data_IF_890924258362
#
_entry.id   IF_890924258362
#
_cell.length_a   1.000
_cell.length_b   1.000
_cell.length_c   1.000
_cell.angle_alpha   90.00
_cell.angle_beta   90.00
_cell.angle_gamma   90.00
#
_symmetry.space_group_name_H-M   'P 1'
#
loop_
_entity.id
_entity.type
_entity.pdbx_description
1 polymer ?
#
# COMPACT_ATOMS: atom_id res chain seq x y z
N UNK A 1 -27.51 6.81 10.90
CA UNK A 1 -26.85 7.52 11.15
C UNK A 1 -26.25 8.82 11.30
N UNK A 2 -25.99 9.34 12.43
CA UNK A 2 -26.42 11.04 12.77
C UNK A 2 -25.81 11.57 11.44
N UNK A 3 -25.95 13.19 11.01
CA UNK A 3 -25.68 13.63 10.53
C UNK A 3 -24.22 14.26 10.84
N UNK A 4 -24.15 14.39 12.17
CA UNK A 4 -22.63 15.17 12.72
C UNK A 4 -22.12 13.82 13.26
N UNK A 5 -20.43 13.85 12.58
CA UNK A 5 -20.62 12.26 13.54
C UNK A 5 -18.67 12.95 14.04
N UNK A 6 -18.30 12.26 15.54
CA UNK A 6 -16.82 12.95 15.79
C UNK A 6 -16.15 11.61 15.00
N UNK A 7 -14.97 12.30 14.46
CA UNK A 7 -14.24 11.83 13.42
C UNK A 7 -12.77 11.96 13.67
N UNK A 8 -12.17 10.63 13.83
CA UNK A 8 -10.51 10.80 14.23
C UNK A 8 -10.18 10.77 12.70
N UNK A 9 -8.97 11.20 12.90
CA UNK A 9 -7.99 11.99 11.73
C UNK A 9 -6.66 11.81 11.83
N UNK A 10 -5.50 11.44 10.70
CA UNK A 10 -4.46 11.58 11.17
C UNK A 10 -3.66 12.72 10.59
N UNK A 11 -2.84 13.91 10.96
CA UNK A 11 -2.64 14.79 10.22
C UNK A 11 -0.93 14.57 10.55
N UNK A 12 -0.22 15.43 9.41
CA UNK A 12 1.27 16.16 9.10
C UNK A 12 1.72 17.32 10.53
N UNK A 13 1.72 17.48 11.51
CA UNK A 13 2.18 17.86 12.41
C UNK A 13 3.32 18.58 12.47
N UNK A 14 4.45 17.36 11.94
CA UNK A 14 5.59 18.29 11.73
C UNK A 14 6.61 17.35 10.15
N UNK A 15 7.20 18.08 9.80
CA UNK A 15 8.09 17.04 8.62
C UNK A 15 8.91 16.32 9.59
N UNK A 16 9.48 15.02 9.05
CA UNK A 16 10.41 14.02 9.80
C UNK A 16 11.41 13.78 8.26
N UNK A 17 12.48 14.96 8.16
CA UNK A 17 13.53 14.99 7.76
C UNK A 17 14.38 13.55 7.53
N UNK A 18 14.62 12.86 7.96
CA UNK A 18 15.46 11.77 8.80
C UNK A 18 14.28 10.83 9.57
N UNK A 19 15.00 9.23 9.76
CA UNK A 19 14.55 8.16 10.99
C UNK A 19 12.82 8.07 10.52
N UNK A 20 12.26 7.59 11.63
CA UNK A 20 11.13 7.17 11.36
C UNK A 20 10.19 8.11 12.05
N UNK A 21 9.18 8.18 11.85
CA UNK A 21 7.90 9.60 12.04
C UNK A 21 7.40 8.93 13.73
N UNK A 22 7.21 9.94 14.45
CA UNK A 22 7.30 9.74 15.81
C UNK A 22 5.59 10.74 16.17
N UNK A 23 5.08 11.10 17.33
CA UNK A 23 4.05 11.37 17.98
C UNK A 23 4.16 13.18 17.63
N UNK A 24 5.31 13.16 17.24
CA UNK A 24 5.65 14.74 17.04
C UNK A 24 5.44 15.38 15.80
N UNK A 25 5.65 13.81 14.58
CA UNK A 25 5.53 14.25 13.11
C UNK A 25 4.41 14.02 12.74
N UNK A 26 3.45 13.38 12.93
CA UNK A 26 1.90 12.53 12.89
C UNK A 26 1.49 12.33 14.29
N UNK A 27 -0.08 13.28 14.36
CA UNK A 27 -0.56 13.37 15.15
C UNK A 27 -2.30 12.95 14.77
N UNK A 28 -2.70 12.65 16.07
CA UNK A 28 -4.31 12.01 15.87
C UNK A 28 -4.94 13.24 16.75
N UNK A 29 -6.37 13.60 15.67
CA UNK A 29 -6.64 14.82 16.11
C UNK A 29 -8.59 14.04 15.99
N UNK A 30 -9.36 14.56 16.82
CA UNK A 30 -10.67 14.19 16.57
C UNK A 30 -11.25 15.83 15.93
N UNK A 31 -12.09 15.65 15.19
CA UNK A 31 -13.28 17.10 14.67
C UNK A 31 -14.36 16.59 14.50
N UNK A 32 -15.54 17.33 14.06
CA UNK A 32 -16.85 16.83 13.88
C UNK A 32 -16.32 17.04 12.68
N UNK A 33 -17.55 15.85 11.56
CA UNK A 33 -17.65 16.08 9.94
C UNK A 33 -19.34 16.14 10.30
N UNK A 34 -19.47 16.59 9.35
CA UNK A 34 -21.32 16.47 8.54
C UNK A 34 -21.04 15.73 7.67
N UNK A 35 -21.75 14.53 7.55
CA UNK A 35 -22.12 13.57 6.54
C UNK A 35 -23.31 13.88 6.06
N UNK A 36 -24.29 15.09 6.16
CA UNK A 36 -25.49 15.01 5.65
C UNK A 36 -25.64 15.60 4.19
N UNK A 37 -26.50 15.14 3.77
CA UNK A 37 -26.84 15.14 2.17
C UNK A 37 -26.44 16.26 1.33
N UNK A 38 -26.47 17.50 2.22
CA UNK A 38 -26.56 19.30 1.67
C UNK A 38 -24.61 19.34 1.96
N UNK A 39 -24.00 18.84 2.90
CA UNK A 39 -22.60 18.70 2.61
C UNK A 39 -21.76 18.18 2.24
N UNK A 40 -22.70 17.00 0.87
CA UNK A 40 -21.82 16.48 0.31
C UNK A 40 -21.86 17.12 -1.25
N UNK A 41 -20.98 17.20 -1.96
CA UNK A 41 -20.61 17.49 -3.18
C UNK A 41 -21.12 16.63 -4.07
N UNK A 42 -21.62 17.03 -5.35
CA UNK A 42 -21.48 15.92 -6.39
C UNK A 42 -20.43 15.15 -7.22
N UNK A 43 -20.76 14.06 -7.76
CA UNK A 43 -19.80 13.04 -7.84
C UNK A 43 -18.90 12.55 -6.64
N UNK A 44 -19.47 13.00 -5.16
CA UNK A 44 -18.84 12.99 -4.04
C UNK A 44 -20.17 11.39 -3.21
N UNK A 45 -18.88 10.90 -2.62
CA UNK A 45 -19.70 9.97 -1.54
C UNK A 45 -18.80 10.39 0.11
N UNK A 46 -19.88 9.90 0.56
CA UNK A 46 -19.75 9.97 2.28
C UNK A 46 -19.65 8.50 2.67
N UNK A 47 -18.30 8.42 2.91
CA UNK A 47 -17.68 6.74 3.47
C UNK A 47 -17.31 6.57 5.08
N UNK A 48 -17.27 5.34 5.12
CA UNK A 48 -16.87 4.74 6.52
C UNK A 48 -15.37 4.24 5.41
N UNK A 49 -14.35 4.45 6.72
CA UNK A 49 -13.10 3.57 6.69
C UNK A 49 -13.39 2.40 7.35
N UNK A 50 -13.10 0.89 6.73
CA UNK A 50 -13.01 -0.07 7.29
C UNK A 50 -11.49 -0.55 7.85
N UNK A 51 -10.78 -0.24 6.08
CA UNK A 51 -9.36 -0.38 6.50
C UNK A 51 -8.18 0.30 6.02
N UNK A 52 -7.05 0.53 6.56
CA UNK A 52 -5.90 1.43 5.78
C UNK A 52 -5.40 0.40 5.58
N UNK A 53 -4.28 0.83 4.58
CA UNK A 53 -3.26 0.49 3.85
C UNK A 53 -2.05 0.93 4.60
N UNK A 54 -0.93 0.21 5.26
CA UNK A 54 -0.12 0.71 5.38
C UNK A 54 1.33 0.71 5.28
N UNK A 55 1.97 1.61 4.02
CA UNK A 55 2.92 1.42 2.68
C UNK A 55 3.88 2.20 3.20
N UNK A 56 5.40 1.79 2.87
CA UNK A 56 6.50 2.33 3.13
C UNK A 56 6.23 4.17 2.79
N UNK A 57 6.34 4.10 1.30
CA UNK A 57 5.96 5.51 0.92
C UNK A 57 5.51 6.57 1.19
N UNK A 58 4.37 6.28 2.50
CA UNK A 58 4.27 7.16 3.53
C UNK A 58 5.50 8.24 4.14
N UNK A 59 6.75 7.39 4.20
CA UNK A 59 7.58 8.03 5.02
C UNK A 59 8.03 8.87 4.15
N UNK A 60 8.15 8.61 2.59
CA UNK A 60 9.25 9.72 1.63
C UNK A 60 7.93 10.84 1.10
N UNK A 61 6.53 10.61 1.77
CA UNK A 61 5.84 11.84 1.75
C UNK A 61 5.75 13.07 2.84
N UNK A 62 6.23 12.69 4.03
CA UNK A 62 6.51 13.33 5.10
C UNK A 62 8.03 14.09 5.52
N UNK A 63 8.69 13.81 4.60
CA UNK A 63 9.94 14.51 4.90
C UNK A 63 10.11 16.35 4.45
N UNK A 64 8.91 16.92 4.02
CA UNK A 64 9.16 18.00 3.45
C UNK A 64 10.37 18.55 2.72
N UNK A 65 10.81 17.92 2.02
CA UNK A 65 11.67 17.92 0.75
C UNK A 65 11.12 17.44 -0.40
N UNK A 66 10.98 18.16 -1.49
CA UNK A 66 10.65 17.36 -3.13
C UNK A 66 11.98 16.79 -3.61
N UNK A 67 13.49 17.16 -3.47
CA UNK A 67 14.23 16.80 -4.41
C UNK A 67 14.50 15.41 -4.08
N UNK A 68 14.58 15.10 -5.30
CA UNK A 68 15.08 12.89 -5.51
C UNK A 68 13.93 12.39 -4.90
N UNK A 69 13.15 13.10 -4.89
CA UNK A 69 11.51 12.32 -4.72
C UNK A 69 10.34 12.55 -5.84
N UNK A 70 10.02 11.50 -6.20
CA UNK A 70 9.22 11.04 -7.31
C UNK A 70 7.76 11.13 -6.64
N UNK A 71 7.18 11.02 -5.10
CA UNK A 71 5.82 11.36 -4.47
C UNK A 71 5.90 12.75 -4.10
N UNK A 72 4.41 13.47 -4.40
CA UNK A 72 4.36 14.79 -3.51
C UNK A 72 4.22 14.64 -2.01
N UNK A 73 4.79 15.54 -1.29
CA UNK A 73 4.43 16.16 -0.14
C UNK A 73 3.57 16.32 0.35
N UNK A 74 3.19 15.96 1.84
CA UNK A 74 1.82 16.42 2.45
C UNK A 74 2.37 17.74 2.72
N UNK A 75 1.44 18.86 3.00
CA UNK A 75 1.44 20.18 3.55
C UNK A 75 1.51 20.29 5.27
N UNK A 76 1.92 20.61 5.77
CA UNK A 76 1.32 20.73 7.68
C UNK A 76 -0.38 21.27 7.80
N UNK A 77 -0.20 20.17 8.61
CA UNK A 77 -2.31 19.94 8.81
C UNK A 77 -2.65 19.55 8.13
N UNK A 78 -2.22 18.48 7.12
CA UNK A 78 -2.81 17.90 5.92
C UNK A 78 -3.24 16.74 6.62
N UNK A 79 -4.51 16.18 6.14
CA UNK A 79 -4.88 14.67 6.75
C UNK A 79 -3.72 14.17 5.80
N UNK A 80 -3.30 12.76 6.18
CA UNK A 80 -2.68 11.79 5.49
C UNK A 80 -3.87 10.93 4.33
N UNK A 81 -3.40 10.78 3.58
CA UNK A 81 -3.73 9.62 2.42
C UNK A 81 -2.82 8.33 1.94
N UNK A 82 -3.88 7.44 2.00
CA UNK A 82 -3.10 5.99 1.68
C UNK A 82 -4.79 5.27 1.11
N UNK A 83 -4.02 3.66 0.37
CA UNK A 83 -5.05 3.35 0.07
C UNK A 83 -6.13 2.79 1.07
N UNK A 84 -7.06 2.30 1.06
CA UNK A 84 -8.50 1.99 1.63
C UNK A 84 -9.57 1.28 1.80
N UNK A 85 -10.27 0.51 2.28
CA UNK A 85 -11.36 0.07 2.04
C UNK A 85 -12.11 0.56 3.05
N UNK A 86 -13.25 1.00 2.11
CA UNK A 86 -14.67 1.80 2.59
C UNK A 86 -15.48 1.59 2.55
N UNK A 87 -16.76 1.94 2.87
CA UNK A 87 -17.75 1.43 2.85
C UNK A 87 -18.93 2.90 2.57
N UNK A 88 -20.00 3.02 1.48
CA UNK A 88 -20.62 3.62 1.29
C UNK A 88 -21.80 4.15 2.25
N UNK A 89 -21.82 5.27 2.95
CA UNK A 89 -22.44 5.74 3.66
C UNK A 89 -23.87 6.71 2.84
N UNK A 90 -23.65 7.35 1.59
CA UNK A 90 -24.27 8.52 1.36
C UNK A 90 -23.58 8.70 -0.05
N UNK A 91 -24.29 8.55 -0.80
CA UNK A 91 -23.45 8.89 -2.27
C UNK A 91 -24.39 10.25 -3.03
N UNK A 92 -23.56 10.92 -3.80
CA UNK A 92 -24.26 11.88 -4.96
C UNK A 92 -23.63 11.00 -6.19
N UNK A 93 -23.00 9.93 -6.32
CA UNK A 93 -22.70 9.85 -7.74
C UNK A 93 -23.82 8.32 -7.79
N UNK A 94 -24.68 8.63 -9.14
CA UNK A 94 -25.21 6.76 -9.30
C UNK A 94 -24.70 5.49 -9.31
N UNK A 95 -23.28 5.88 -9.54
CA UNK A 95 -22.61 4.76 -10.15
C UNK A 95 -22.55 3.86 -8.35
N UNK A 96 -23.01 4.62 -7.33
CA UNK A 96 -22.52 4.13 -6.19
C UNK A 96 -23.49 3.94 -4.93
N UNK A 97 -24.01 2.60 -4.59
CA UNK A 97 -24.65 3.01 -3.27
C UNK A 97 -24.45 2.49 -2.06
N UNK A 98 -25.47 3.36 -1.18
CA UNK A 98 -25.06 3.17 0.07
C UNK A 98 -25.08 1.55 0.10
N UNK A 99 -24.19 1.02 1.06
CA UNK A 99 -23.37 -0.26 1.74
C UNK A 99 -22.21 -0.75 0.52
N UNK A 100 -22.32 -0.20 -0.40
CA UNK A 100 -21.19 -0.75 -1.66
C UNK A 100 -19.63 -0.69 -0.69
N UNK A 101 -19.03 -1.67 -1.45
CA UNK A 101 -17.37 -1.83 -0.42
C UNK A 101 -16.98 -1.23 -1.63
N UNK A 102 -15.76 -0.32 -1.48
CA UNK A 102 -15.18 -0.07 -2.11
C UNK A 102 -13.69 0.02 -2.13
N UNK A 103 -12.52 -0.41 -3.75
CA UNK A 103 -11.67 0.16 -2.97
C UNK A 103 -11.21 1.76 -3.72
N UNK A 104 -10.75 2.66 -2.21
CA UNK A 104 -10.35 3.84 -2.15
C UNK A 104 -8.88 4.04 -2.68
N UNK A 105 -8.36 4.89 -3.66
CA UNK A 105 -6.78 4.82 -4.22
C UNK A 105 -6.26 6.12 -3.46
N UNK A 106 -7.07 6.93 -2.85
CA UNK A 106 -6.64 8.47 -1.92
C UNK A 106 -7.80 8.18 -0.64
N UNK A 107 -7.64 7.15 -0.03
CA UNK A 107 -8.37 7.40 1.11
C UNK A 107 -8.27 8.67 2.51
N UNK A 108 -8.44 9.08 2.94
CA UNK A 108 -7.78 9.73 4.35
C UNK A 108 -7.46 9.06 5.44
N UNK A 109 -6.99 8.82 6.03
CA UNK A 109 -6.06 8.27 7.09
C UNK A 109 -7.05 8.85 8.61
N UNK A 110 -8.64 8.39 8.38
CA UNK A 110 -9.44 9.39 9.24
C UNK A 110 -10.59 7.88 9.13
N UNK A 111 -11.57 7.53 10.19
CA UNK A 111 -12.83 7.16 10.48
C UNK A 111 -13.92 7.52 9.49
N UNK A 112 -14.29 8.24 8.94
CA UNK A 112 -15.41 8.60 8.00
C UNK A 112 -14.39 10.06 7.07
N UNK A 113 -15.12 9.94 6.01
CA UNK A 113 -14.49 10.90 4.94
C UNK A 113 -15.41 11.33 3.99
N UNK A 114 -15.14 12.88 3.08
CA UNK A 114 -16.52 12.62 1.62
C UNK A 114 -15.08 12.80 1.08
N UNK A 115 -15.34 11.80 0.09
CA UNK A 115 -14.19 11.51 -1.08
C UNK A 115 -14.82 11.15 -2.56
N UNK A 116 -14.45 12.26 -3.70
CA UNK A 116 -14.82 12.11 -4.82
C UNK A 116 -14.51 10.87 -5.80
N UNK A 117 -15.91 10.60 -6.38
CA UNK A 117 -15.96 8.81 -6.72
C UNK A 117 -14.50 9.00 -7.79
N UNK A 118 -14.16 9.84 -8.23
CA UNK A 118 -12.83 9.66 -9.06
C UNK A 118 -11.79 9.20 -8.69
N UNK A 119 -11.40 9.01 -6.82
CA UNK A 119 -10.53 8.45 -6.52
C UNK A 119 -11.00 7.15 -6.14
N UNK A 120 -12.25 6.85 -6.39
CA UNK A 120 -12.40 4.84 -6.14
C UNK A 120 -11.42 4.12 -7.33
N UNK A 121 -11.17 2.98 -7.04
CA UNK A 121 -10.08 2.30 -7.88
C UNK A 121 -11.80 1.06 -8.85
N UNK A 122 -12.55 0.66 -7.90
CA UNK A 122 -13.42 -0.19 -7.75
C UNK A 122 -14.01 -0.62 -6.66
N UNK A 123 -14.75 -1.24 -7.36
CA UNK A 123 -16.17 -1.80 -6.40
C UNK A 123 -15.65 -3.42 -5.53
N UNK A 124 -15.61 -3.52 -4.61
CA UNK A 124 -15.03 -5.03 -4.05
C UNK A 124 -16.42 -6.01 -3.81
N UNK A 125 -15.87 -6.98 -4.74
CA UNK A 125 -17.73 -7.96 -4.64
C UNK A 125 -16.84 -8.84 -3.78
N UNK A 126 -17.52 -9.35 -2.36
CA UNK A 126 -17.38 -10.74 -0.78
C UNK A 126 -18.06 -11.56 -1.19
N UNK A 127 -18.25 -12.07 -2.95
CA UNK A 127 -18.85 -13.12 -2.92
C UNK A 127 -18.07 -14.22 -3.38
N UNK A 128 -17.16 -13.71 -3.57
CA UNK A 128 -15.29 -14.79 -4.05
C UNK A 128 -14.64 -14.99 -3.22
N UNK A 129 -14.99 -14.92 -2.06
CA UNK A 129 -14.19 -15.91 -0.93
C UNK A 129 -12.98 -14.69 -0.58
N UNK A 130 -12.69 -13.61 -1.04
CA UNK A 130 -11.37 -12.64 -1.19
C UNK A 130 -11.48 -12.07 0.16
N UNK A 131 -10.57 -11.96 1.05
CA UNK A 131 -10.40 -11.04 1.97
C UNK A 131 -10.61 -9.79 2.08
N UNK A 132 -10.89 -8.47 2.63
CA UNK A 132 -10.96 -7.30 2.55
C UNK A 132 -9.59 -7.00 2.87
N UNK A 133 -8.92 -7.19 3.49
CA UNK A 133 -7.62 -6.82 3.57
C UNK A 133 -6.39 -7.27 2.40
N UNK A 134 -6.66 -8.57 1.06
CA UNK A 134 -5.93 -8.68 0.13
C UNK A 134 -6.26 -7.68 -0.92
N UNK A 135 -7.77 -7.10 -1.16
CA UNK A 135 -7.39 -5.97 -1.99
C UNK A 135 -7.07 -4.80 -1.38
N UNK A 136 -6.07 -4.48 -0.54
CA UNK A 136 -4.86 -3.21 -0.31
C UNK A 136 -3.62 -4.31 -0.16
N UNK A 137 -3.27 -5.72 -0.55
CA UNK A 137 -1.99 -6.09 -0.36
C UNK A 137 -1.95 -7.13 -1.88
N UNK A 138 -2.68 -8.36 -2.11
CA UNK A 138 -2.38 -9.20 -3.50
C UNK A 138 -3.15 -8.94 -4.68
N UNK A 139 -4.14 -7.87 -4.19
CA UNK A 139 -4.93 -7.44 -5.23
C UNK A 139 -5.12 -5.88 -4.69
N UNK A 140 -4.20 -5.70 -4.38
CA UNK A 140 -4.18 -4.26 -4.15
C UNK A 140 -2.30 -3.61 -5.25
N UNK A 141 -1.67 -2.38 -5.02
CA UNK A 141 -0.56 -1.70 -4.75
C UNK A 141 0.40 -2.88 -5.03
N UNK A 142 0.59 -3.61 -3.77
CA UNK A 142 1.52 -4.34 -3.57
C UNK A 142 1.53 -5.66 -4.70
N UNK A 143 0.82 -6.19 -4.52
CA UNK A 143 0.17 -7.52 -5.59
C UNK A 143 0.54 -6.56 -6.77
N UNK A 144 0.12 -5.14 -7.69
CA UNK A 144 0.41 -4.94 -8.75
C UNK A 144 1.77 -4.62 -8.78
N UNK A 145 2.47 -4.16 -8.00
CA UNK A 145 3.80 -3.96 -8.02
C UNK A 145 4.47 -5.09 -8.44
N UNK A 146 4.22 -6.51 -8.12
CA UNK A 146 5.17 -7.65 -8.00
C UNK A 146 4.50 -8.46 -9.68
N UNK A 147 3.41 -8.25 -9.70
CA UNK A 147 2.83 -9.15 -10.98
C UNK A 147 4.07 -7.84 -12.10
N UNK A 148 3.60 -6.83 -11.97
CA UNK A 148 4.25 -5.80 -12.93
C UNK A 148 5.90 -6.26 -13.59
N UNK A 149 6.46 -6.41 -12.03
CA UNK A 149 8.08 -7.04 -12.24
C UNK A 149 8.45 -8.37 -12.86
N UNK A 150 7.61 -8.90 -12.48
CA UNK A 150 7.69 -10.76 -12.52
C UNK A 150 6.90 -11.00 -14.13
N UNK A 151 5.84 -10.46 -14.48
CA UNK A 151 4.86 -10.98 -15.44
C UNK A 151 5.36 -10.33 -16.84
N UNK A 152 5.53 -8.67 -16.71
CA UNK A 152 4.83 -7.83 -17.36
C UNK A 152 6.73 -7.60 -17.87
N UNK A 153 7.63 -7.07 -16.67
CA UNK A 153 9.09 -6.66 -17.36
C UNK A 153 9.98 -7.76 -17.15
N UNK A 154 10.16 -8.94 -16.10
CA UNK A 154 10.87 -9.72 -15.85
C UNK A 154 11.08 -11.15 -16.54
N UNK A 155 9.50 -11.19 -17.16
CA UNK A 155 9.31 -12.55 -18.03
C UNK A 155 10.38 -13.47 -17.79
N UNK A 156 10.37 -13.61 -15.91
CA UNK A 156 11.33 -14.83 -16.19
C UNK A 156 10.80 -16.52 -16.89
N UNK A 157 11.82 -17.23 -17.27
CA UNK A 157 11.36 -18.29 -17.65
C UNK A 157 11.51 -19.69 -17.05
N UNK A 158 10.74 -20.64 -17.25
CA UNK A 158 10.79 -21.98 -15.99
C UNK A 158 11.88 -22.36 -16.04
N UNK A 159 12.40 -22.37 -14.62
CA UNK A 159 14.11 -23.07 -14.64
C UNK A 159 14.90 -21.83 -14.38
N UNK A 160 14.35 -20.72 -14.47
CA UNK A 160 15.24 -19.62 -14.47
C UNK A 160 15.20 -19.48 -12.43
N UNK A 161 16.37 -18.42 -12.14
CA UNK A 161 16.81 -18.30 -10.69
C UNK A 161 16.41 -16.93 -10.94
N UNK A 162 15.53 -16.43 -10.04
CA UNK A 162 14.93 -15.15 -9.36
C UNK A 162 15.19 -14.95 -8.05
N UNK A 163 16.25 -13.83 -7.95
CA UNK A 163 16.33 -13.35 -6.44
C UNK A 163 15.15 -12.79 -5.93
N UNK A 164 14.77 -12.06 -5.14
CA UNK A 164 13.86 -11.55 -4.53
C UNK A 164 14.45 -10.64 -3.35
N UNK A 165 14.37 -9.50 -3.22
CA UNK A 165 14.77 -8.63 -2.04
C UNK A 165 13.03 -8.45 -1.25
N UNK A 166 13.67 -7.99 -0.24
CA UNK A 166 11.87 -7.80 0.48
C UNK A 166 10.92 -9.02 0.66
N UNK A 167 11.40 -10.25 0.11
CA UNK A 167 10.73 -11.30 0.06
C UNK A 167 9.49 -11.52 1.13
N UNK A 168 10.08 -11.48 2.40
CA UNK A 168 8.86 -11.18 3.49
C UNK A 168 7.53 -10.05 3.18
N UNK A 169 8.45 -9.12 2.64
CA UNK A 169 7.46 -8.35 2.61
C UNK A 169 6.09 -8.06 1.90
N UNK A 170 5.22 -6.92 1.45
CA UNK A 170 3.46 -7.18 1.01
C UNK A 170 4.45 -7.68 -0.81
N UNK A 171 4.82 -6.95 -1.26
CA UNK A 171 5.51 -7.15 -2.38
C UNK A 171 6.56 -8.36 -3.03
N UNK A 172 7.32 -8.48 -2.38
CA UNK A 172 8.18 -9.65 -2.30
C UNK A 172 7.34 -10.81 -2.08
N UNK A 173 6.91 -11.45 -0.93
CA UNK A 173 5.92 -12.13 -0.95
C UNK A 173 5.14 -13.04 -2.67
N UNK A 174 4.56 -12.02 -2.76
CA UNK A 174 3.28 -12.17 -4.15
C UNK A 174 4.40 -12.23 -5.70
N UNK A 175 5.70 -11.27 -5.41
CA UNK A 175 6.95 -11.89 -6.59
C UNK A 175 7.27 -13.33 -6.28
N UNK A 176 7.63 -13.85 -5.44
CA UNK A 176 7.64 -14.85 -5.03
C UNK A 176 7.35 -15.85 -5.07
N UNK A 177 5.96 -16.00 -4.97
CA UNK A 177 4.80 -16.81 -5.72
C UNK A 177 4.22 -16.79 -7.08
N UNK A 178 4.59 -15.43 -7.70
CA UNK A 178 4.49 -15.62 -8.81
C UNK A 178 5.56 -15.98 -9.72
N UNK A 179 7.00 -15.93 -9.52
CA UNK A 179 7.95 -16.65 -10.05
C UNK A 179 8.02 -18.65 -9.92
N UNK A 180 7.34 -18.58 -8.55
CA UNK A 180 7.28 -20.31 -8.26
C UNK A 180 5.69 -20.82 -9.97
N UNK A 181 4.77 -20.01 -9.27
CA UNK A 181 4.43 -20.26 -9.86
C UNK A 181 4.32 -20.74 -11.96
N UNK A 182 5.36 -19.44 -12.08
CA UNK A 182 6.33 -19.65 -13.58
C UNK A 182 7.17 -20.82 -13.26
N UNK A 183 8.07 -22.04 -12.61
CA UNK A 183 8.06 -22.50 -12.57
C UNK A 183 9.74 -22.06 -12.37
N UNK A 184 10.30 -21.05 -11.80
CA UNK A 184 11.34 -20.78 -11.41
C UNK A 184 11.91 -21.12 -10.04
N UNK A 185 13.04 -21.00 -9.84
CA UNK A 185 14.06 -21.27 -9.10
C UNK A 185 14.01 -19.89 -8.28
N UNK A 186 13.39 -19.68 -7.01
CA UNK A 186 13.18 -18.47 -6.45
C UNK A 186 13.71 -18.69 -4.99
N UNK A 187 14.92 -17.61 -4.58
CA UNK A 187 15.66 -17.13 -3.68
C UNK A 187 15.25 -15.68 -3.20
N UNK A 188 14.93 -15.68 -1.86
CA UNK A 188 15.02 -14.46 -1.54
C UNK A 188 15.61 -14.01 -0.05
N UNK A 189 15.66 -12.93 0.41
CA UNK A 189 16.55 -11.99 1.28
C UNK A 189 15.63 -11.27 2.09
N UNK A 190 16.00 -11.40 3.33
CA UNK A 190 15.14 -10.30 4.39
C UNK A 190 15.93 -9.96 5.95
N UNK A 191 15.33 -8.99 6.13
CA UNK A 191 16.45 -8.39 7.30
C UNK A 191 17.00 -8.76 8.80
N UNK A 192 16.02 -9.73 8.99
CA UNK A 192 16.30 -10.47 10.03
C UNK A 192 16.37 -12.06 10.27
N UNK A 193 16.69 -13.07 10.73
CA UNK A 193 17.06 -14.52 10.69
C UNK A 193 15.37 -14.91 11.52
N UNK A 194 14.47 -14.23 12.48
CA UNK A 194 13.31 -14.75 12.34
C UNK A 194 12.21 -14.44 11.29
N UNK A 195 12.64 -14.03 10.19
CA UNK A 195 12.12 -14.00 8.90
C UNK A 195 12.33 -14.95 8.11
N UNK A 196 13.83 -15.69 8.20
CA UNK A 196 14.67 -16.47 7.31
C UNK A 196 13.82 -17.51 7.34
N UNK A 197 12.99 -18.28 8.27
CA UNK A 197 12.27 -19.61 8.22
C UNK A 197 11.31 -19.24 7.36
N UNK A 198 10.85 -18.25 7.09
CA UNK A 198 9.47 -17.68 6.39
C UNK A 198 9.80 -17.23 5.02
N UNK A 199 10.70 -16.17 5.18
CA UNK A 199 11.08 -15.42 3.38
C UNK A 199 12.42 -14.66 4.20
N UNK A 200 13.47 -14.40 2.91
CA UNK A 200 14.65 -12.89 2.88
C UNK A 200 14.13 -11.95 2.26
N UNK A 201 14.47 -10.63 2.76
CA UNK A 201 14.19 -9.67 2.82
C UNK A 201 15.71 -8.60 2.04
N UNK A 202 15.17 -7.87 0.63
CA UNK A 202 16.17 -6.53 1.22
C UNK A 202 15.23 -5.35 0.09
N UNK A 203 14.54 -4.25 0.46
CA UNK A 203 13.66 -3.37 0.14
C UNK A 203 14.38 -2.08 1.50
N UNK A 204 15.29 -1.17 0.53
CA UNK A 204 15.60 0.07 1.69
C UNK A 204 15.18 1.08 1.21
N UNK A 205 13.93 1.70 2.02
CA UNK A 205 13.69 2.70 1.80
C UNK A 205 14.43 3.77 2.96
N UNK A 206 15.25 4.64 2.49
CA UNK A 206 16.42 5.00 3.08
C UNK A 206 15.53 6.22 4.10
N UNK A 207 15.95 5.88 4.89
CA UNK A 207 15.67 6.61 6.12
C UNK A 207 16.65 8.17 6.05
N UNK A 208 17.38 8.23 5.33
CA UNK A 208 18.60 8.99 5.63
C UNK A 208 17.89 10.32 4.80
N UNK A 209 18.71 11.49 5.34
CA UNK A 209 18.47 13.03 4.34
C UNK A 209 19.15 12.06 2.60
N UNK A 210 18.52 12.98 1.98
CA UNK A 210 18.63 13.02 0.56
C UNK A 210 20.38 13.08 0.18
N UNK A 211 21.35 13.98 0.68
CA UNK A 211 22.54 14.14 0.75
C UNK A 211 23.63 13.05 1.03
N UNK A 212 22.80 12.28 1.88
CA UNK A 212 23.95 10.79 2.66
C UNK A 212 23.27 9.79 2.12
N UNK A 213 22.68 9.26 1.10
CA UNK A 213 22.29 8.40 0.60
C UNK A 213 23.11 7.34 0.14
N UNK A 214 23.49 6.21 -0.08
CA UNK A 214 24.29 5.78 -0.48
C UNK A 214 24.49 5.45 -1.69
N UNK A 215 25.59 5.56 -2.86
CA UNK A 215 25.51 5.18 -4.21
C UNK A 215 25.74 4.00 -4.37
N UNK A 216 25.44 3.68 -5.84
CA UNK A 216 26.05 2.18 -6.53
C UNK A 216 27.79 2.16 -6.79
N UNK A 217 27.71 1.19 -5.80
CA UNK A 217 29.61 1.07 -5.84
C UNK A 217 30.25 0.68 -7.09
N UNK A 218 29.73 -0.03 -7.19
CA UNK A 218 30.33 -1.36 -8.42
C UNK A 218 29.38 -1.61 -9.56
N UNK A 219 29.38 -0.37 -10.31
CA UNK A 219 28.56 -0.38 -11.15
C UNK A 219 29.01 -0.95 -12.79
N UNK A 220 30.25 -0.37 -12.67
CA UNK A 220 30.32 -1.03 -13.57
C UNK A 220 30.88 -2.56 -13.88
N UNK A 221 30.25 -3.31 -12.98
CA UNK A 221 29.80 -4.98 -13.04
C UNK A 221 28.50 -5.11 -14.31
N UNK A 222 27.42 -4.16 -14.00
CA UNK A 222 26.93 -3.85 -15.51
C UNK A 222 27.40 -4.36 -16.86
N UNK A 223 28.20 -3.46 -17.20
CA UNK A 223 28.80 -3.82 -18.48
C UNK A 223 29.78 -5.46 -18.12
N UNK A 224 30.34 -5.68 -17.63
CA UNK A 224 31.08 -7.21 -17.00
C UNK A 224 30.53 -8.43 -16.90
N UNK A 225 29.24 -7.98 -16.55
CA UNK A 225 28.02 -9.17 -16.44
C UNK A 225 26.89 -9.24 -17.39
N UNK A 226 26.72 -8.18 -18.46
CA UNK A 226 25.79 -8.26 -19.16
C UNK A 226 24.15 -8.12 -18.33
N UNK A 227 24.37 -7.25 -17.39
CA UNK A 227 23.15 -7.07 -16.48
C UNK A 227 22.22 -5.71 -16.97
N UNK A 228 21.02 -6.00 -17.34
CA UNK A 228 20.09 -5.55 -17.58
C UNK A 228 19.78 -4.69 -16.35
N UNK A 229 19.60 -3.36 -16.13
CA UNK A 229 19.29 -2.28 -14.71
C UNK A 229 18.02 -1.60 -15.27
N UNK A 230 16.89 -1.85 -15.09
CA UNK A 230 15.13 -1.21 -15.51
C UNK A 230 14.69 -0.86 -14.39
N UNK A 231 14.06 0.53 -14.08
CA UNK A 231 13.15 1.32 -13.12
C UNK A 231 12.00 1.28 -13.90
N UNK A 232 11.05 1.05 -12.55
CA UNK A 232 9.26 1.09 -13.55
C UNK A 232 8.39 1.92 -12.38
N UNK A 233 7.48 2.88 -12.58
CA UNK A 233 6.73 3.64 -11.82
C UNK A 233 5.25 2.50 -11.90
N UNK A 234 4.84 2.54 -10.79
CA UNK A 234 3.47 1.86 -10.82
C UNK A 234 2.11 2.85 -11.50
N UNK A 235 2.31 4.03 -11.57
CA UNK A 235 1.24 4.69 -12.44
C UNK A 235 1.06 4.82 -13.74
N UNK A 236 2.57 4.52 -14.69
CA UNK A 236 2.83 4.48 -15.94
C UNK A 236 1.76 3.19 -16.38
N UNK A 237 1.38 2.26 -15.51
CA UNK A 237 0.82 0.98 -16.01
C UNK A 237 -0.74 1.04 -15.58
N UNK A 238 -1.46 1.45 -14.66
CA UNK A 238 -2.69 1.65 -14.70
C UNK A 238 -3.06 0.99 -15.63
N UNK A 239 -3.09 0.99 -16.76
CA UNK A 239 -4.16 0.98 -17.71
C UNK A 239 -4.14 -0.76 -17.95
N UNK A 240 -3.34 -1.24 -16.94
CA UNK A 240 -3.07 -2.82 -17.24
C UNK A 240 -3.56 -2.97 -16.16
N UNK A 241 -4.47 -2.46 -14.95
CA UNK A 241 -4.30 -3.00 -13.40
C UNK A 241 -5.75 -3.92 -13.69
N UNK A 242 -6.66 -3.93 -14.74
CA UNK A 242 -7.88 -4.69 -15.05
C UNK A 242 -7.40 -5.81 -15.75
N UNK A 243 -6.13 -6.42 -15.98
CA UNK A 243 -5.42 -7.59 -16.85
C UNK A 243 -4.68 -8.41 -15.40
N UNK A 244 -4.14 -7.59 -14.55
CA UNK A 244 -3.49 -7.78 -13.29
C UNK A 244 -5.10 -8.40 -12.32
N UNK A 245 -5.72 -8.06 -12.24
CA UNK A 245 -7.29 -8.06 -11.28
C UNK A 245 -7.52 -9.61 -11.58
N UNK A 246 -7.84 -9.94 -13.16
CA UNK A 246 -8.30 -10.76 -13.40
C UNK A 246 -7.04 -12.16 -13.05
N UNK A 247 -5.93 -11.66 -13.35
CA UNK A 247 -5.19 -12.86 -13.36
C UNK A 247 -4.44 -12.97 -12.09
N UNK A 248 -4.95 -12.52 -11.03
CA UNK A 248 -4.53 -12.78 -9.06
C UNK A 248 -5.79 -13.05 -9.09
N UNK A 249 -7.31 -12.95 -8.67
CA UNK A 249 -8.11 -13.21 -8.51
C UNK A 249 -8.12 -14.87 -8.92
N UNK A 250 -7.86 -15.06 -9.80
CA UNK A 250 -8.30 -16.87 -9.85
C UNK A 250 -6.88 -17.53 -9.61
N UNK A 251 -5.74 -16.93 -9.14
CA UNK A 251 -4.66 -17.14 -8.22
C UNK A 251 -5.49 -17.36 -6.88
N UNK A 252 -5.78 -16.40 -6.48
CA UNK A 252 -6.28 -16.48 -4.98
C UNK A 252 -7.38 -17.37 -5.20
N UNK A 253 -8.23 -17.49 -5.57
CA UNK A 253 -9.81 -18.15 -5.87
C UNK A 253 -9.19 -20.07 -5.75
N UNK A 254 -7.77 -20.26 -6.63
CA UNK A 254 -7.09 -21.48 -6.78
C UNK A 254 -6.22 -22.06 -5.26
N UNK A 255 -6.23 -21.18 -4.02
CA UNK A 255 -5.53 -21.44 -3.14
C UNK A 255 -3.27 -21.35 -4.06
N UNK A 256 -3.60 -20.83 -5.16
CA UNK A 256 -1.74 -20.38 -5.45
C UNK A 256 -0.89 -19.41 -4.94
N UNK A 257 -1.64 -18.54 -4.54
CA UNK A 257 -1.38 -17.47 -4.07
C UNK A 257 -1.60 -16.99 -2.80
N UNK A 258 -1.02 -17.28 -1.70
CA UNK A 258 -1.02 -17.42 -0.52
C UNK A 258 -0.84 -16.11 0.12
N UNK A 259 -1.77 -15.08 0.54
CA UNK A 259 -1.53 -13.63 1.00
C UNK A 259 -1.49 -14.00 2.88
N UNK A 260 -0.58 -12.98 3.07
CA UNK A 260 -0.25 -12.77 4.54
C UNK A 260 -0.46 -11.60 5.08
N UNK A 261 -1.13 -11.05 6.05
CA UNK A 261 -1.82 -9.74 6.52
C UNK A 261 -1.44 -9.40 8.34
N UNK A 262 -0.69 -8.38 8.23
CA UNK A 262 -0.89 -8.38 9.87
C UNK A 262 -1.77 -6.92 10.49
N UNK A 263 -2.75 -7.69 10.74
CA UNK A 263 -3.91 -6.61 11.21
C UNK A 263 -3.75 -6.18 12.15
N UNK A 264 -3.76 -4.54 12.36
CA UNK A 264 -3.89 -3.81 14.09
C UNK A 264 -5.09 -3.29 13.86
N UNK A 265 -5.38 -3.27 14.86
CA UNK A 265 -7.24 -2.84 15.44
C UNK A 265 -6.96 -1.03 16.30
N UNK A 266 -7.90 -0.49 15.78
CA UNK A 266 -8.40 1.01 15.91
C UNK A 266 -7.35 2.12 15.02
N UNK A 267 -8.04 2.55 14.65
CA UNK A 267 -7.13 3.91 13.98
C UNK A 267 -6.11 4.92 14.74
N UNK A 268 -6.20 4.60 15.82
CA UNK A 268 -4.85 5.21 16.59
C UNK A 268 -3.81 4.34 16.89
N UNK A 269 -3.75 2.66 16.07
CA UNK A 269 -2.48 2.04 16.02
C UNK A 269 -1.70 2.77 14.34
N UNK A 270 -2.08 3.59 14.02
CA UNK A 270 -1.67 3.85 12.60
C UNK A 270 -0.39 4.11 12.72
N UNK A 271 0.35 4.97 13.67
CA UNK A 271 1.72 5.35 13.68
C UNK A 271 2.34 3.90 14.23
N UNK A 272 2.12 3.37 14.95
CA UNK A 272 3.10 2.18 15.69
C UNK A 272 3.17 1.55 13.95
N UNK A 273 1.77 0.83 13.30
CA UNK A 273 1.79 0.23 12.15
C UNK A 273 2.46 0.93 11.52
N UNK A 274 2.62 1.94 10.79
CA UNK A 274 4.00 2.42 9.94
C UNK A 274 4.90 2.32 10.08
N UNK A 275 5.64 2.26 11.48
CA UNK A 275 7.13 2.52 12.29
C UNK A 275 7.53 0.84 12.04
N UNK A 276 6.32 -0.01 12.55
CA UNK A 276 6.18 -1.45 12.08
C UNK A 276 7.15 -2.19 11.11
N UNK A 277 7.06 -1.33 10.19
CA UNK A 277 7.45 -1.61 8.72
C UNK A 277 9.11 -1.29 8.44
N UNK A 278 9.68 -0.40 9.37
CA UNK A 278 10.86 0.29 9.13
C UNK A 278 11.54 -0.54 10.15
N UNK A 279 11.02 -1.17 11.40
CA UNK A 279 11.65 -1.91 12.66
C UNK A 279 11.85 -3.71 12.09
N UNK A 280 11.50 -3.38 11.19
CA UNK A 280 11.70 -5.33 10.64
C UNK A 280 10.99 -6.45 11.19
N UNK A 281 9.59 -5.90 11.93
CA UNK A 281 8.81 -6.49 12.56
C UNK A 281 7.13 -6.91 12.35
N UNK A 282 7.36 -6.44 10.78
CA UNK A 282 6.03 -6.82 9.79
C UNK A 282 6.45 -8.18 8.99
N UNK A 283 5.27 -9.38 8.73
CA UNK A 283 5.42 -10.24 7.60
C UNK A 283 4.12 -9.55 7.05
N UNK A 284 4.42 -9.87 5.32
CA UNK A 284 3.21 -9.73 4.34
C UNK A 284 2.97 -8.11 4.43
N UNK A 285 1.75 -7.91 4.39
CA UNK A 285 0.72 -6.72 4.16
C UNK A 285 0.39 -6.38 5.39
N UNK A 286 0.96 -4.82 5.93
CA UNK A 286 0.49 -4.26 7.38
C UNK A 286 -0.80 -3.41 6.98
N UNK A 287 -1.95 -3.66 7.82
CA UNK A 287 -2.85 -2.96 7.36
C UNK A 287 -3.34 -2.47 8.87
N UNK A 288 -4.21 -1.28 8.80
CA UNK A 288 -4.81 -1.15 10.23
C UNK A 288 -6.54 -1.05 9.70
N UNK A 289 -7.21 -2.09 10.72
CA UNK A 289 -8.91 -2.00 10.85
C UNK A 289 -9.32 -0.68 11.68
N UNK A 290 -10.12 0.27 11.05
CA UNK A 290 -10.32 1.56 11.67
C UNK A 290 -11.27 0.77 13.15
N UNK A 291 -12.25 0.16 12.99
CA UNK A 291 -12.89 -0.23 14.07
C UNK A 291 -13.49 -1.45 14.08
N UNK A 292 -13.60 -1.82 15.15
CA UNK A 292 -13.79 -3.40 15.65
C UNK A 292 -15.06 -3.77 15.45
#
# INVERSE_FOLDING_TARGET
MGDLVENKEWYVAAYCPEGVPTSDHLKLRTVSLSLASDSIPDNHLAVETLLLSVDPFLRGTITGTVEGLFISQFQLDQVLTTFAVVRVIRSKDSKYSVGDLLLNGYGLVAEYSIVPSSHIIRKIDTSNGISLSDYLGSLGVPGFAAWLGIEVLGDPKPGSNVFISAASGAVGMNAGQLAKIRGCRVIGSTGSDDKVTQCFHIFNYDLKVWTERDGVRNLLNIVGKEVRMEGFMIKSYLHRFGDFVKYIEGYLQEGKIKPKSKINIGIESFLESLNSIFSSSNIGKVVVQVKT
#
